data_IF_497061152250
#
_entry.id   IF_497061152250
#
_cell.length_a   1.000
_cell.length_b   1.000
_cell.length_c   1.000
_cell.angle_alpha   90.00
_cell.angle_beta   90.00
_cell.angle_gamma   90.00
#
_symmetry.space_group_name_H-M   'P 1'
#
loop_
_entity.id
_entity.type
_entity.pdbx_description
1 polymer ?
#
# COMPACT_ATOMS: atom_id res chain seq x y z
N UNK A 1 11.51 31.90 11.43
CA UNK A 1 12.58 31.59 9.92
C UNK A 1 11.83 31.40 8.44
N UNK A 2 12.17 32.41 7.60
CA UNK A 2 11.20 32.39 6.72
C UNK A 2 12.26 31.28 5.37
N UNK A 3 11.30 30.23 4.90
CA UNK A 3 11.58 29.73 3.99
C UNK A 3 11.41 30.03 2.85
N UNK A 4 12.00 30.25 1.51
CA UNK A 4 11.31 30.06 0.42
C UNK A 4 10.06 29.02 0.07
N UNK A 5 9.07 29.49 -0.70
CA UNK A 5 8.21 28.48 -0.99
C UNK A 5 8.59 26.90 -1.69
N UNK A 6 9.46 27.19 -2.22
CA UNK A 6 10.26 25.94 -2.99
C UNK A 6 10.98 25.58 -1.92
N UNK A 7 11.62 25.89 -0.99
CA UNK A 7 11.74 25.09 0.46
C UNK A 7 10.71 24.06 1.08
N UNK A 8 9.71 25.50 1.39
CA UNK A 8 8.28 24.44 2.20
C UNK A 8 8.27 23.66 1.59
N UNK A 9 7.89 23.52 0.49
CA UNK A 9 7.38 22.53 -0.56
C UNK A 9 8.13 21.23 -0.63
N UNK A 10 9.63 21.67 -0.92
CA UNK A 10 10.64 20.29 -0.46
C UNK A 10 10.72 19.55 0.97
N UNK A 11 10.68 20.09 2.13
CA UNK A 11 10.41 20.14 3.49
C UNK A 11 8.53 19.46 3.55
N UNK A 12 7.99 19.97 2.93
CA UNK A 12 6.59 19.26 3.22
C UNK A 12 6.38 17.91 2.65
N UNK A 13 6.82 17.53 1.44
CA UNK A 13 6.87 16.69 0.61
C UNK A 13 8.26 15.22 1.19
N UNK A 14 9.27 15.79 1.48
CA UNK A 14 9.75 14.80 2.82
C UNK A 14 9.12 14.69 3.77
N UNK A 15 8.71 15.30 4.59
CA UNK A 15 7.79 14.56 5.52
C UNK A 15 7.08 13.56 5.41
N UNK A 16 6.04 14.24 4.66
CA UNK A 16 4.91 13.25 3.68
C UNK A 16 5.01 12.05 3.80
N UNK A 17 6.16 11.74 2.91
CA UNK A 17 6.67 10.41 2.51
C UNK A 17 7.20 9.46 3.01
N UNK A 18 8.03 10.54 5.08
CA UNK A 18 8.67 9.38 5.55
C UNK A 18 7.38 9.18 6.25
N UNK A 19 6.35 9.78 6.39
CA UNK A 19 4.89 10.03 7.55
C UNK A 19 4.43 8.49 6.73
N UNK A 20 4.20 8.57 5.41
CA UNK A 20 3.21 7.49 4.87
C UNK A 20 4.44 6.35 4.97
N UNK A 21 5.20 5.92 4.83
CA UNK A 21 6.20 5.19 4.64
C UNK A 21 6.30 4.34 5.96
N UNK A 22 5.98 5.12 7.02
CA UNK A 22 5.95 5.28 8.54
C UNK A 22 5.08 4.16 8.36
N UNK A 23 4.23 4.86 8.64
CA UNK A 23 2.23 4.15 8.25
C UNK A 23 2.19 2.64 8.01
N UNK A 24 2.71 2.78 6.91
CA UNK A 24 2.42 1.24 5.96
C UNK A 24 3.66 0.33 6.55
N UNK A 25 4.63 0.49 6.81
CA UNK A 25 5.91 -0.29 7.75
C UNK A 25 4.65 -0.73 9.20
N UNK A 26 4.06 0.15 9.70
CA UNK A 26 3.55 0.00 10.96
C UNK A 26 1.98 -0.89 11.09
N UNK A 27 1.43 -0.45 9.66
CA UNK A 27 0.15 -1.18 9.50
C UNK A 27 0.57 -2.93 8.93
N UNK A 28 1.81 -3.13 8.33
CA UNK A 28 2.40 -4.37 8.14
C UNK A 28 2.36 -5.20 9.51
N UNK A 29 3.21 -4.63 10.43
CA UNK A 29 3.53 -5.44 11.76
C UNK A 29 2.24 -5.45 12.22
N UNK A 30 1.20 -4.46 12.66
CA UNK A 30 0.08 -4.50 13.43
C UNK A 30 -0.86 -6.08 12.39
N UNK A 31 -0.91 -6.10 10.76
CA UNK A 31 -1.14 -6.92 10.19
C UNK A 31 -1.22 -8.38 10.61
N UNK A 32 0.22 -8.29 10.59
CA UNK A 32 0.52 -9.52 11.36
C UNK A 32 0.95 -10.15 12.55
N UNK A 33 0.44 -9.53 13.44
CA UNK A 33 0.22 -9.64 14.61
C UNK A 33 -1.33 -9.74 14.68
N UNK A 34 -2.34 -9.37 13.90
CA UNK A 34 -3.52 -9.43 14.66
C UNK A 34 -3.91 -10.63 13.44
N UNK A 35 -3.47 -11.12 12.61
CA UNK A 35 -3.98 -12.12 11.12
C UNK A 35 -2.61 -12.79 11.24
N UNK A 36 -2.69 -13.89 11.57
CA UNK A 36 -2.06 -15.14 10.89
C UNK A 36 -2.49 -16.57 10.15
N UNK A 37 -3.08 -15.71 9.58
CA UNK A 37 -3.76 -16.43 7.86
C UNK A 37 -2.55 -16.54 7.01
N UNK A 38 -2.28 -17.89 6.22
CA UNK A 38 -1.41 -17.83 5.37
C UNK A 38 -2.61 -17.31 4.11
N UNK A 39 -1.40 -16.37 3.55
CA UNK A 39 -1.84 -15.93 1.85
C UNK A 39 -1.67 -17.05 1.25
N UNK A 40 -2.41 -17.01 0.11
CA UNK A 40 -2.58 -18.32 -0.77
C UNK A 40 -1.71 -18.40 -1.13
N UNK A 41 -0.60 -17.78 -2.28
CA UNK A 41 0.19 -17.88 -2.77
C UNK A 41 1.57 -17.57 -1.76
N UNK A 42 1.50 -16.07 -1.35
CA UNK A 42 2.57 -15.85 -0.17
C UNK A 42 2.29 -15.67 1.39
N UNK A 43 3.16 -16.26 2.12
CA UNK A 43 2.69 -15.76 3.37
C UNK A 43 3.65 -14.97 3.85
N UNK A 44 3.27 -14.28 4.36
CA UNK A 44 4.00 -12.85 5.47
C UNK A 44 4.06 -14.04 6.92
N UNK A 45 5.25 -14.07 7.28
CA UNK A 45 5.53 -14.42 8.89
C UNK A 45 5.86 -13.16 9.71
N UNK A 46 5.47 -13.22 10.65
CA UNK A 46 6.18 -12.43 11.86
C UNK A 46 7.54 -12.91 12.39
N UNK A 47 8.33 -12.80 11.61
CA UNK A 47 9.81 -13.20 12.46
C UNK A 47 10.49 -12.11 13.37
N UNK A 48 9.55 -11.12 13.85
CA UNK A 48 10.36 -10.27 15.28
C UNK A 48 10.17 -11.21 16.77
N UNK A 49 11.17 -11.16 17.25
CA UNK A 49 11.31 -11.12 18.30
C UNK A 49 10.72 -9.96 19.62
N UNK A 50 9.84 -10.53 20.69
CA UNK A 50 9.66 -9.38 21.36
C UNK A 50 10.55 -8.38 21.76
N UNK A 51 12.00 -8.52 21.25
CA UNK A 51 12.56 -7.06 21.20
C UNK A 51 12.28 -6.74 20.55
N UNK A 52 12.95 -7.26 19.05
CA UNK A 52 12.81 -6.52 17.49
C UNK A 52 11.60 -5.60 17.65
N UNK A 53 10.50 -6.57 17.91
CA UNK A 53 9.11 -5.16 17.98
C UNK A 53 9.42 -4.21 18.86
N UNK A 54 9.37 -4.54 19.59
CA UNK A 54 9.53 -3.14 20.94
C UNK A 54 11.05 -2.08 20.67
N UNK A 55 11.45 -2.27 19.74
CA UNK A 55 12.81 -1.77 19.13
C UNK A 55 11.85 -1.08 17.94
N UNK A 56 11.30 -1.43 17.00
CA UNK A 56 10.81 -1.07 15.65
C UNK A 56 9.85 0.39 16.47
N UNK A 57 8.83 -0.49 17.60
CA UNK A 57 8.01 0.87 18.01
C UNK A 57 8.19 1.96 18.57
N UNK A 58 9.33 1.69 19.51
CA UNK A 58 10.45 3.00 19.90
C UNK A 58 10.85 3.70 18.92
N UNK A 59 11.63 3.48 17.99
CA UNK A 59 12.04 3.81 17.05
C UNK A 59 11.07 4.64 15.70
N UNK A 60 9.92 3.86 15.67
CA UNK A 60 8.72 4.58 14.90
C UNK A 60 8.10 5.95 15.50
N UNK A 61 7.98 5.87 16.94
CA UNK A 61 7.68 6.55 17.91
C UNK A 61 8.60 7.85 18.07
N UNK A 62 9.96 7.59 18.03
CA UNK A 62 11.01 8.70 17.77
C UNK A 62 11.10 9.17 16.37
N UNK A 63 10.45 8.95 15.37
CA UNK A 63 10.68 9.33 13.97
C UNK A 63 9.30 10.24 14.15
N UNK A 64 7.90 10.24 14.59
CA UNK A 64 7.30 10.98 14.70
C UNK A 64 6.80 12.02 15.87
N UNK A 65 8.18 11.72 16.33
CA UNK A 65 8.44 13.19 17.46
C UNK A 65 9.55 13.82 16.81
N UNK A 66 10.54 13.16 15.80
CA UNK A 66 11.23 14.43 15.16
C UNK A 66 10.25 15.02 14.08
N UNK A 67 9.12 14.60 13.16
CA UNK A 67 8.20 14.85 11.77
C UNK A 67 7.89 15.77 12.97
N UNK A 68 7.30 16.09 13.73
CA UNK A 68 6.56 16.95 14.66
C UNK A 68 7.05 17.79 14.95
N UNK A 69 8.26 18.26 15.36
CA UNK A 69 8.82 19.45 15.63
C UNK A 69 9.19 19.41 14.44
N UNK A 70 9.62 18.93 12.83
CA UNK A 70 9.98 19.56 11.38
C UNK A 70 8.61 20.33 11.02
N UNK A 71 7.26 19.59 11.18
CA UNK A 71 6.70 20.19 11.32
C UNK A 71 5.80 21.90 11.83
N UNK A 72 6.37 21.40 13.04
CA UNK A 72 6.43 22.88 14.38
C UNK A 72 7.59 24.20 14.20
N UNK A 73 8.52 23.42 13.51
CA UNK A 73 9.31 24.27 13.76
C UNK A 73 9.23 25.15 12.42
N UNK A 74 8.87 24.72 11.27
CA UNK A 74 8.44 25.19 9.99
C UNK A 74 7.50 25.83 9.53
N UNK A 75 6.38 25.71 10.17
CA UNK A 75 4.65 26.12 10.51
C UNK A 75 4.17 25.12 9.21
N UNK A 76 4.51 24.18 9.30
CA UNK A 76 3.89 23.25 8.13
C UNK A 76 2.54 22.88 7.79
N UNK A 77 1.54 22.91 7.32
CA UNK A 77 0.40 22.63 7.32
C UNK A 77 -0.16 20.67 7.17
N UNK A 78 -0.95 20.37 8.27
CA UNK A 78 -1.60 18.95 8.64
C UNK A 78 -2.05 18.82 7.34
N UNK A 79 -2.34 17.68 6.20
CA UNK A 79 -3.09 17.02 5.36
C UNK A 79 -3.73 15.91 6.01
N UNK A 80 -5.47 16.25 5.33
CA UNK A 80 -5.36 14.96 5.55
C UNK A 80 -6.45 13.80 4.39
N UNK A 81 -5.63 12.69 4.70
CA UNK A 81 -5.79 11.84 3.63
C UNK A 81 -6.87 10.92 3.73
N UNK A 82 -7.55 10.60 2.82
CA UNK A 82 -9.20 9.90 2.98
C UNK A 82 -8.69 8.56 2.53
N UNK A 83 -8.49 7.73 3.94
CA UNK A 83 -8.78 6.05 3.57
C UNK A 83 -8.85 5.28 2.62
N UNK A 84 -10.61 5.38 2.31
CA UNK A 84 -10.96 5.32 1.06
C UNK A 84 -10.42 5.47 -0.31
N UNK A 85 -9.70 6.78 -0.65
CA UNK A 85 -8.86 7.24 -1.75
C UNK A 85 -7.80 6.17 -1.77
N UNK A 86 -6.91 5.85 -0.35
CA UNK A 86 -5.81 5.17 -0.78
C UNK A 86 -6.25 4.22 -0.94
N UNK A 87 -7.36 3.23 -0.65
CA UNK A 87 -7.72 1.78 -0.70
C UNK A 87 -7.87 1.82 -2.05
N UNK A 88 -8.91 2.66 -3.01
CA UNK A 88 -9.51 2.81 -4.42
C UNK A 88 -8.26 2.55 -5.02
N UNK A 89 -6.81 3.75 -5.13
CA UNK A 89 -5.96 4.04 -5.40
C UNK A 89 -4.97 2.79 -5.43
N UNK A 90 -4.73 2.30 -4.44
CA UNK A 90 -4.09 0.74 -4.40
C UNK A 90 -4.90 -0.69 -5.03
N UNK A 91 -6.05 -0.58 -5.03
CA UNK A 91 -6.96 -1.27 -5.90
C UNK A 91 -6.78 -1.15 -7.07
N UNK A 92 -6.99 -0.02 -7.94
CA UNK A 92 -7.10 0.23 -9.37
C UNK A 92 -5.76 -0.11 -9.56
N UNK A 93 -3.84 0.04 -9.18
CA UNK A 93 -3.06 -0.83 -9.39
C UNK A 93 -3.00 -2.33 -9.40
N UNK A 94 -3.84 -2.97 -8.68
CA UNK A 94 -4.04 -4.65 -8.93
C UNK A 94 -5.09 -4.51 -10.47
N UNK A 95 -5.87 -3.89 -10.36
CA UNK A 95 -6.96 -4.04 -11.49
C UNK A 95 -6.11 -4.09 -12.72
N UNK A 96 -4.44 -2.61 -12.88
CA UNK A 96 -4.01 -2.84 -14.14
C UNK A 96 -2.96 -4.04 -14.10
N UNK A 97 -2.40 -4.51 -13.18
CA UNK A 97 -1.70 -5.84 -13.18
C UNK A 97 -2.47 -7.13 -13.80
N UNK A 98 -4.03 -7.33 -13.06
CA UNK A 98 -4.60 -8.39 -13.42
C UNK A 98 -5.34 -8.21 -14.77
N UNK A 99 -5.93 -7.63 -15.44
CA UNK A 99 -6.37 -7.14 -16.44
C UNK A 99 -5.22 -6.98 -17.55
N UNK A 100 -3.78 -6.29 -17.46
CA UNK A 100 -3.02 -7.13 -17.89
C UNK A 100 -2.60 -8.13 -18.72
N UNK A 101 -2.49 -9.44 -17.12
CA UNK A 101 -2.25 -10.24 -17.37
C UNK A 101 -2.97 -11.80 -18.23
N UNK A 102 -3.58 -11.14 -19.05
CA UNK A 102 -4.52 -12.11 -19.71
C UNK A 102 -3.38 -13.28 -20.91
N UNK A 103 -4.09 -14.30 -21.07
CA UNK A 103 -3.28 -15.48 -21.92
C UNK A 103 -2.25 -15.18 -23.06
N UNK A 104 -2.64 -14.24 -23.86
CA UNK A 104 -1.49 -13.98 -24.81
C UNK A 104 -0.19 -13.14 -24.04
N UNK A 105 -0.85 -12.91 -23.14
CA UNK A 105 0.79 -12.17 -22.56
C UNK A 105 1.47 -13.52 -22.25
N UNK A 106 1.40 -14.96 -21.84
CA UNK A 106 1.94 -16.04 -21.74
C UNK A 106 2.92 -16.16 -22.97
N UNK A 107 2.10 -16.02 -24.67
CA UNK A 107 2.92 -16.16 -25.57
C UNK A 107 4.72 -15.18 -25.16
N UNK A 108 5.48 -16.36 -25.41
CA UNK A 108 6.98 -15.82 -24.84
C UNK A 108 7.96 -16.12 -24.02
N UNK A 109 6.69 -17.15 -23.41
CA UNK A 109 7.65 -17.96 -22.18
C UNK A 109 8.07 -19.02 -22.12
N UNK A 110 7.72 -19.68 -23.72
CA UNK A 110 7.72 -21.09 -23.66
C UNK A 110 6.66 -21.46 -24.64
N UNK A 111 6.75 -22.77 -24.32
CA UNK A 111 5.76 -23.31 -25.62
C UNK A 111 4.44 -23.46 -24.29
N UNK A 112 3.38 -23.23 -24.66
CA UNK A 112 1.67 -22.79 -23.88
C UNK A 112 0.64 -23.99 -24.49
N UNK A 113 0.01 -24.28 -23.56
CA UNK A 113 -0.84 -25.55 -23.62
C UNK A 113 -2.02 -24.25 -24.13
N UNK A 114 -2.27 -24.30 -25.06
CA UNK A 114 -3.64 -23.57 -25.49
C UNK A 114 -4.91 -24.17 -24.96
N UNK A 115 -4.98 -25.32 -24.66
CA UNK A 115 -6.29 -26.12 -23.52
C UNK A 115 -6.64 -25.37 -22.77
N UNK A 116 -5.61 -24.46 -22.21
CA UNK A 116 -5.46 -23.98 -20.62
C UNK A 116 -6.01 -22.61 -20.76
N UNK A 117 -6.40 -21.66 -21.69
CA UNK A 117 -7.31 -20.34 -22.03
C UNK A 117 -8.26 -20.01 -21.86
N UNK A 118 -8.80 -21.26 -21.74
CA UNK A 118 -10.65 -20.86 -21.35
C UNK A 118 -10.08 -20.99 -19.64
N UNK A 119 -9.78 -21.85 -19.17
CA UNK A 119 -9.97 -21.84 -17.40
C UNK A 119 -8.78 -20.57 -16.87
N UNK A 120 -7.86 -20.04 -17.61
CA UNK A 120 -6.90 -19.26 -16.82
C UNK A 120 -7.83 -17.63 -17.32
N UNK A 121 -8.13 -17.79 -18.56
CA UNK A 121 -8.99 -16.48 -18.55
C UNK A 121 -10.19 -15.99 -18.05
N UNK A 122 -10.54 -16.90 -17.67
CA UNK A 122 -11.99 -17.14 -16.61
C UNK A 122 -11.59 -16.66 -14.85
N UNK A 123 -10.39 -17.17 -14.87
CA UNK A 123 -9.99 -17.03 -13.49
C UNK A 123 -9.60 -15.90 -13.22
N UNK A 124 -9.21 -15.13 -14.45
CA UNK A 124 -8.24 -13.44 -14.19
C UNK A 124 -9.72 -12.89 -14.20
N UNK A 125 -10.48 -12.92 -15.46
CA UNK A 125 -11.47 -12.11 -15.14
C UNK A 125 -12.33 -11.99 -13.99
N UNK A 126 -12.65 -13.40 -13.00
CA UNK A 126 -13.21 -13.43 -11.89
C UNK A 126 -12.01 -12.64 -10.58
N UNK A 127 -11.11 -12.48 -11.00
CA UNK A 127 -10.03 -11.44 -10.19
C UNK A 127 -10.31 -10.35 -10.23
N UNK A 128 -10.39 -9.44 -11.55
CA UNK A 128 -10.61 -8.24 -12.19
C UNK A 128 -12.00 -8.07 -11.39
N UNK A 129 -12.95 -8.80 -11.66
CA UNK A 129 -14.63 -9.05 -11.39
C UNK A 129 -14.28 -8.41 -9.40
N UNK A 130 -13.17 -9.48 -8.82
CA UNK A 130 -13.37 -8.83 -7.48
C UNK A 130 -12.58 -7.76 -7.14
N UNK A 131 -11.48 -7.52 -7.94
CA UNK A 131 -11.00 -5.85 -7.60
C UNK A 131 -11.82 -4.86 -8.07
N UNK A 132 -12.81 -5.34 -9.00
CA UNK A 132 -13.23 -3.79 -9.25
C UNK A 132 -14.76 -4.00 -8.41
N UNK A 133 -15.13 -4.82 -8.01
CA UNK A 133 -15.87 -4.95 -6.04
C UNK A 133 -15.52 -4.23 -4.98
N UNK A 134 -14.25 -3.64 -4.75
CA UNK A 134 -13.62 -3.13 -3.95
C UNK A 134 -12.91 -1.45 -4.41
N UNK A 135 -13.10 -1.23 -5.76
CA UNK A 135 -12.79 0.45 -6.24
C UNK A 135 -14.29 0.58 -6.36
N UNK A 136 -15.19 0.24 -6.19
CA UNK A 136 -16.59 0.44 -6.05
C UNK A 136 -17.39 0.26 -5.37
N UNK A 137 -16.73 0.15 -3.96
CA UNK A 137 -17.17 0.44 -2.59
C UNK A 137 -17.66 2.22 -1.97
N UNK A 138 -17.61 2.97 -2.95
CA UNK A 138 -17.55 4.17 -2.40
C UNK A 138 -18.14 4.66 -3.86
N UNK A 139 -19.80 4.90 -3.95
CA UNK A 139 -20.72 5.22 -4.83
C UNK A 139 -21.84 5.82 -4.16
N UNK A 140 -22.52 4.85 -3.06
CA UNK A 140 -23.76 6.03 -2.10
C UNK A 140 -23.68 6.13 -1.05
N UNK A 141 -22.96 7.81 -1.77
CA UNK A 141 -23.37 8.89 -0.28
C UNK A 141 -24.74 8.96 -0.54
N UNK A 142 -25.90 8.80 0.40
CA UNK A 142 -27.06 9.07 0.96
C UNK A 142 -26.76 10.45 1.67
#
# INVERSE_FOLDING_TARGET
MNLSESQTRSIQSTVHVVEEKLRDMEALVYFTLQHREKGVQVTLEHDFTSKELQMFQQRAREIKEVLSRIVQTYGLEQESVSLKHLISTKAAFIWEDVSGAGFDRLKGHGDIDESLRGEYETLLNDLTQSVDGIMNISFKAK
#
